data_IF_743177725675
#
_entry.id   IF_743177725675
#
_cell.length_a   1.000
_cell.length_b   1.000
_cell.length_c   1.000
_cell.angle_alpha   90.00
_cell.angle_beta   90.00
_cell.angle_gamma   90.00
#
_symmetry.space_group_name_H-M   'P 1'
#
loop_
_entity.id
_entity.type
_entity.pdbx_description
1 polymer ?
#
# COMPACT_ATOMS: atom_id res chain seq x y z
N UNK A 1 27.34 -15.17 10.37
CA UNK A 1 25.90 -14.79 10.69
C UNK A 1 24.72 -14.09 10.45
N UNK A 2 24.12 -14.45 8.89
CA UNK A 2 23.19 -13.12 8.79
C UNK A 2 21.90 -13.31 9.08
N UNK A 3 22.02 -12.03 10.08
CA UNK A 3 20.57 -11.62 10.68
C UNK A 3 19.65 -11.82 9.94
N UNK A 4 18.37 -13.04 9.83
CA UNK A 4 17.60 -12.72 9.29
C UNK A 4 16.36 -11.62 9.19
N UNK A 5 16.79 -10.82 8.50
CA UNK A 5 15.45 -9.21 8.64
C UNK A 5 14.45 -9.93 8.76
N UNK A 6 13.77 -9.65 9.69
CA UNK A 6 11.99 -9.86 9.50
C UNK A 6 11.34 -8.72 9.03
N UNK A 7 10.12 -9.15 7.72
CA UNK A 7 9.45 -8.38 7.15
C UNK A 7 9.04 -7.10 7.96
N UNK A 8 8.83 -6.23 7.35
CA UNK A 8 8.79 -4.49 8.12
C UNK A 8 7.12 -4.59 7.89
N UNK A 9 6.60 -4.31 9.09
CA UNK A 9 4.56 -4.36 8.96
C UNK A 9 4.89 -2.48 8.40
N UNK A 10 3.77 -2.30 7.38
CA UNK A 10 3.49 -1.39 6.77
C UNK A 10 1.84 -1.47 7.15
N UNK A 11 1.68 -0.26 7.21
CA UNK A 11 -0.18 -0.34 7.67
C UNK A 11 -0.52 0.30 6.56
N UNK A 12 -1.33 0.12 5.75
CA UNK A 12 -1.64 1.31 4.31
C UNK A 12 -2.65 2.45 4.74
N UNK A 13 -3.48 1.91 5.84
CA UNK A 13 -4.62 2.74 6.35
C UNK A 13 -4.07 3.77 6.55
N UNK A 14 -2.97 3.99 7.37
CA UNK A 14 -2.35 4.81 8.25
C UNK A 14 -1.15 5.67 7.15
N UNK A 15 -1.02 5.49 6.10
CA UNK A 15 -0.63 6.55 5.22
C UNK A 15 -1.21 8.02 4.98
N UNK A 16 -0.72 8.65 5.18
CA UNK A 16 -0.99 10.00 4.69
C UNK A 16 -1.94 10.54 3.97
N UNK A 17 -0.98 9.85 2.48
CA UNK A 17 -1.94 9.83 1.29
C UNK A 17 -2.54 9.15 0.46
N UNK A 18 -3.67 8.98 0.41
CA UNK A 18 -4.47 8.37 -0.22
C UNK A 18 -5.30 8.66 -0.85
N UNK A 19 -5.55 8.07 -2.11
CA UNK A 19 -6.88 8.92 -3.21
C UNK A 19 -7.75 7.85 -3.68
N UNK A 20 -8.03 7.06 -2.32
CA UNK A 20 -9.49 6.44 -2.33
C UNK A 20 -10.75 7.41 -2.05
N UNK A 21 -11.54 6.87 -3.22
CA UNK A 21 -12.90 7.72 -3.12
C UNK A 21 -14.17 7.53 -2.04
N UNK A 22 -13.77 6.60 -1.39
CA UNK A 22 -14.80 5.65 -0.58
C UNK A 22 -16.08 5.22 -1.00
N UNK A 23 -15.89 5.00 -2.49
CA UNK A 23 -17.20 4.67 -3.55
C UNK A 23 -17.10 3.19 -2.78
N UNK A 24 -18.27 2.92 -2.41
CA UNK A 24 -19.05 1.18 -2.25
C UNK A 24 -20.15 0.93 -3.44
N UNK A 25 -19.93 -0.41 -3.91
CA UNK A 25 -21.09 -1.06 -4.69
C UNK A 25 -22.51 -0.79 -4.62
N UNK A 26 -22.93 -0.22 -5.61
CA UNK A 26 -24.55 0.23 -5.41
C UNK A 26 -25.34 -0.97 -4.95
N UNK A 27 -25.25 -2.10 -4.99
CA UNK A 27 -26.25 -2.80 -4.89
C UNK A 27 -26.45 -3.62 -3.66
N UNK A 28 -27.10 -4.13 -2.93
CA UNK A 28 -27.31 -4.83 -2.14
C UNK A 28 -26.78 -6.38 -1.95
N UNK A 29 -26.27 -6.57 -2.93
CA UNK A 29 -25.97 -8.21 -2.53
C UNK A 29 -24.54 -8.42 -2.33
N UNK A 30 -23.74 -6.89 -1.82
CA UNK A 30 -22.36 -7.00 -1.45
C UNK A 30 -22.63 -7.23 -0.25
N UNK A 31 -20.88 -7.97 -0.26
CA UNK A 31 -20.54 -8.35 1.07
C UNK A 31 -19.39 -7.67 1.08
N UNK A 32 -19.10 -6.53 2.48
CA UNK A 32 -17.80 -6.09 2.40
C UNK A 32 -16.79 -7.05 2.86
N UNK A 33 -16.03 -7.40 2.27
CA UNK A 33 -14.38 -8.14 2.95
C UNK A 33 -13.26 -8.05 4.00
N UNK A 34 -13.16 -9.17 4.53
CA UNK A 34 -11.67 -8.64 5.95
C UNK A 34 -10.58 -8.29 4.67
N UNK A 35 -10.14 -7.49 5.46
CA UNK A 35 -8.69 -7.08 4.23
C UNK A 35 -7.27 -8.03 4.91
N UNK A 36 -7.80 -8.71 5.44
CA UNK A 36 -6.33 -9.83 5.65
C UNK A 36 -5.92 -10.78 4.53
N UNK A 37 -6.98 -11.47 4.03
CA UNK A 37 -6.43 -12.36 2.61
C UNK A 37 -5.71 -11.09 1.85
N UNK A 38 -6.38 -10.71 1.62
CA UNK A 38 -5.90 -9.14 0.54
C UNK A 38 -4.61 -8.50 0.60
N UNK A 39 -4.34 -8.43 1.99
CA UNK A 39 -2.75 -8.20 2.31
C UNK A 39 -2.36 -9.00 2.38
N UNK A 40 -2.47 -10.16 2.44
CA UNK A 40 -1.60 -11.13 2.55
C UNK A 40 -1.03 -11.40 0.66
N UNK A 41 -1.82 -11.61 -0.07
CA UNK A 41 -1.63 -11.42 -1.24
C UNK A 41 -0.78 -10.46 -1.75
N UNK A 42 -1.20 -8.84 -1.61
CA UNK A 42 0.15 -8.42 -1.93
C UNK A 42 0.78 -7.93 -1.01
N UNK A 43 0.96 -8.81 0.16
CA UNK A 43 2.02 -9.02 0.71
C UNK A 43 3.25 -10.45 -0.09
N UNK A 44 2.63 -10.82 -0.76
CA UNK A 44 2.88 -12.00 -1.76
C UNK A 44 3.91 -11.62 -2.71
N UNK A 45 2.62 -10.64 -3.30
CA UNK A 45 3.37 -9.94 -4.75
C UNK A 45 4.30 -8.72 -4.73
N UNK A 46 4.55 -7.84 -3.72
CA UNK A 46 6.01 -6.95 -3.31
C UNK A 46 6.88 -7.80 -2.56
N UNK A 47 7.02 -9.08 -2.43
CA UNK A 47 8.23 -9.59 -1.58
C UNK A 47 8.94 -11.17 -2.76
N UNK A 48 7.70 -11.08 -3.95
CA UNK A 48 8.14 -11.96 -5.03
C UNK A 48 8.99 -11.10 -6.23
N UNK A 49 8.96 -10.20 -5.63
CA UNK A 49 9.74 -8.40 -7.00
C UNK A 49 11.19 -8.14 -6.31
N UNK A 50 12.02 -8.86 -6.81
CA UNK A 50 13.39 -8.57 -6.02
C UNK A 50 13.50 -6.68 -6.14
N UNK A 51 12.60 -6.01 -7.14
CA UNK A 51 13.20 -4.72 -7.37
C UNK A 51 12.43 -4.06 -6.57
N UNK A 52 11.52 -4.26 -6.29
CA UNK A 52 10.84 -3.53 -4.99
C UNK A 52 11.22 -4.01 -3.67
N UNK A 53 11.75 -5.18 -3.14
CA UNK A 53 12.37 -5.56 -2.41
C UNK A 53 13.79 -4.45 -1.76
N UNK A 54 14.47 -4.52 -3.33
CA UNK A 54 15.95 -3.60 -3.28
C UNK A 54 15.72 -2.42 -3.34
N UNK A 55 14.73 -1.40 -3.74
CA UNK A 55 13.80 -0.34 -3.73
C UNK A 55 13.89 0.05 -2.59
N UNK A 56 13.19 -0.97 -1.64
CA UNK A 56 12.92 -0.50 -0.15
C UNK A 56 13.69 -1.26 0.59
N UNK A 57 14.65 -1.77 0.36
CA UNK A 57 15.93 -2.46 1.35
C UNK A 57 15.51 -3.23 2.05
N UNK A 58 14.11 -3.96 2.38
CA UNK A 58 13.68 -5.05 2.98
C UNK A 58 12.16 -5.61 2.26
N UNK A 59 12.13 -6.80 2.98
CA UNK A 59 11.01 -7.70 2.18
C UNK A 59 10.19 -6.48 3.77
N UNK A 60 8.75 -6.63 2.91
CA UNK A 60 7.43 -5.66 3.76
C UNK A 60 6.24 -6.58 4.15
N UNK A 61 5.91 -6.31 5.12
CA UNK A 61 4.38 -7.49 5.41
C UNK A 61 3.39 -6.42 5.54
N UNK A 62 1.98 -5.94 4.90
CA UNK A 62 1.10 -5.30 4.80
C UNK A 62 0.13 -5.85 5.99
N UNK A 63 -0.37 -5.20 6.57
CA UNK A 63 -1.11 -5.20 8.06
C UNK A 63 -1.98 -3.85 8.32
N UNK A 64 -2.80 -4.51 9.03
CA UNK A 64 -4.35 -3.52 9.19
C UNK A 64 -5.44 -3.49 8.26
N UNK A 65 -5.34 -2.37 7.63
CA UNK A 65 -6.28 -2.41 6.49
C UNK A 65 -5.96 -1.60 5.10
N UNK A 66 -7.00 -1.98 4.05
CA UNK A 66 -6.33 -1.37 2.92
C UNK A 66 -6.02 0.45 3.51
N UNK A 67 -5.41 0.78 2.01
CA UNK A 67 -5.48 2.07 1.79
C UNK A 67 -6.35 2.89 2.05
N UNK A 68 -6.71 4.20 2.75
CA UNK A 68 -8.04 5.01 3.12
C UNK A 68 -8.82 4.91 1.82
N UNK A 69 -10.00 4.78 1.96
CA UNK A 69 -11.07 4.83 0.92
C UNK A 69 -11.18 3.58 -0.12
N UNK A 70 -10.71 2.48 0.18
CA UNK A 70 -10.63 1.21 -0.59
C UNK A 70 -11.29 0.54 -0.02
N UNK A 71 -12.31 -0.86 -0.45
CA UNK A 71 -12.76 -1.71 0.18
C UNK A 71 -12.60 -2.87 -0.88
N UNK A 72 -12.37 -4.06 -0.20
CA UNK A 72 -12.63 -5.23 -1.68
C UNK A 72 -14.15 -6.37 -0.98
N UNK A 73 -15.01 -6.60 -2.01
CA UNK A 73 -16.17 -6.65 -1.92
C UNK A 73 -16.60 -8.23 -2.46
N UNK A 74 -17.17 -8.82 -2.21
CA UNK A 74 -18.05 -9.84 -2.77
C UNK A 74 -19.08 -9.50 -3.26
N UNK A 75 -19.44 -10.49 -4.19
CA UNK A 75 -21.00 -11.03 -4.76
C UNK A 75 -20.97 -12.35 -5.66
N UNK A 76 -22.25 -12.66 -5.54
CA UNK A 76 -22.26 -14.02 -6.49
C UNK A 76 -23.03 -13.49 -7.34
N UNK A 77 -22.29 -14.18 -8.67
CA UNK A 77 -22.83 -14.14 -10.08
C UNK A 77 -24.50 -15.05 -10.11
N UNK A 78 -25.61 -14.02 -10.53
CA UNK A 78 -26.51 -14.88 -10.98
C UNK A 78 -26.32 -16.65 -12.27
N UNK A 79 -26.91 -17.21 -11.92
CA UNK A 79 -26.85 -18.67 -12.34
C UNK A 79 -25.85 -19.77 -11.78
N UNK A 80 -24.47 -19.30 -11.99
CA UNK A 80 -23.77 -20.39 -11.33
C UNK A 80 -23.45 -20.12 -10.10
N UNK A 81 -23.86 -18.97 -9.34
CA UNK A 81 -23.70 -18.83 -8.01
C UNK A 81 -21.79 -18.79 -7.72
N UNK A 82 -21.20 -18.44 -8.97
CA UNK A 82 -19.24 -17.79 -8.39
C UNK A 82 -18.97 -16.97 -7.84
N UNK A 83 -18.71 -16.53 -6.58
CA UNK A 83 -18.41 -15.62 -5.62
C UNK A 83 -16.98 -15.20 -6.42
N UNK A 84 -17.35 -13.58 -6.89
CA UNK A 84 -16.34 -12.69 -7.60
C UNK A 84 -16.15 -11.73 -6.34
N UNK A 85 -14.66 -11.28 -6.73
CA UNK A 85 -14.32 -10.37 -5.55
C UNK A 85 -13.79 -8.89 -6.42
N UNK A 86 -14.17 -7.76 -6.10
CA UNK A 86 -13.85 -6.90 -6.67
C UNK A 86 -13.26 -5.73 -5.31
N UNK A 87 -12.23 -4.71 -6.06
CA UNK A 87 -11.88 -4.06 -5.32
C UNK A 87 -12.32 -2.60 -5.64
N UNK A 88 -13.41 -1.77 -4.70
CA UNK A 88 -14.07 -0.51 -4.55
C UNK A 88 -13.01 0.86 -3.95
N UNK A 89 -13.38 2.08 -4.65
CA UNK A 89 -12.74 3.13 -4.13
C UNK A 89 -11.73 3.44 -5.23
N UNK A 90 -11.28 3.30 -6.25
CA UNK A 90 -10.27 3.73 -7.26
C UNK A 90 -10.81 5.10 -7.98
N UNK A 91 -10.29 5.87 -8.02
CA UNK A 91 -10.82 7.41 -8.70
C UNK A 91 -10.49 7.20 -9.95
N UNK A 92 -10.15 6.11 -11.26
CA UNK A 92 -10.34 6.12 -12.54
C UNK A 92 -10.85 5.28 -13.19
N UNK A 93 -11.83 4.39 -11.47
CA UNK A 93 -12.04 3.23 -12.73
C UNK A 93 -13.21 2.21 -11.25
N UNK A 94 -14.32 2.16 -11.60
CA UNK A 94 -15.86 1.68 -11.03
C UNK A 94 -15.18 0.78 -9.75
N UNK A 95 -14.83 -0.30 -10.27
CA UNK A 95 -14.28 -1.30 -9.83
C UNK A 95 -12.35 -1.99 -9.81
N UNK A 96 -11.49 -2.50 -9.20
CA UNK A 96 -10.51 -3.37 -9.67
C UNK A 96 -11.04 -4.73 -9.51
N UNK A 97 -10.77 -5.90 -10.38
CA UNK A 97 -11.56 -7.26 -10.43
C UNK A 97 -9.65 -8.10 -10.33
N UNK A 98 -8.78 -7.59 -9.84
CA UNK A 98 -7.75 -8.43 -9.86
C UNK A 98 -7.02 -7.62 -8.52
N UNK A 99 -6.42 -8.46 -7.69
CA UNK A 99 -5.46 -7.94 -6.85
C UNK A 99 -4.31 -7.84 -7.28
N UNK A 100 -3.38 -8.26 -8.35
CA UNK A 100 -2.32 -7.84 -9.02
C UNK A 100 -2.19 -5.63 -9.90
N UNK A 101 -3.77 -6.21 -10.26
CA UNK A 101 -4.02 -4.39 -10.83
C UNK A 101 -4.31 -3.40 -9.19
N UNK A 102 -4.68 -3.86 -8.27
CA UNK A 102 -4.53 -3.28 -7.10
C UNK A 102 -3.57 -3.04 -6.54
N UNK A 103 -2.48 -4.32 -6.89
CA UNK A 103 -1.14 -4.30 -6.22
C UNK A 103 -0.33 -2.86 -6.97
N UNK A 104 -0.13 -2.40 -8.02
CA UNK A 104 0.48 -1.98 -8.98
C UNK A 104 -0.25 -0.55 -8.52
N UNK A 105 -1.18 -0.43 -8.05
CA UNK A 105 -1.73 0.98 -7.02
C UNK A 105 -1.24 1.02 -6.11
N UNK A 106 -1.44 -0.08 -5.25
CA UNK A 106 -0.76 0.02 -3.41
C UNK A 106 0.81 0.26 -4.21
N UNK A 107 1.52 0.14 -5.06
CA UNK A 107 2.93 0.79 -4.88
C UNK A 107 2.70 2.11 -5.15
N UNK A 108 2.10 2.51 -6.00
CA UNK A 108 2.31 4.16 -6.00
C UNK A 108 1.77 5.13 -5.23
N UNK A 109 0.72 4.58 -4.20
CA UNK A 109 0.45 4.91 -3.28
C UNK A 109 0.93 4.72 -2.23
N UNK A 110 2.13 3.84 -1.98
CA UNK A 110 3.65 3.75 -1.47
C UNK A 110 4.40 4.94 -1.63
N UNK A 111 4.82 4.86 -2.62
CA UNK A 111 5.74 5.73 -3.26
C UNK A 111 5.45 7.32 -3.15
N UNK A 112 4.12 7.67 -2.96
CA UNK A 112 3.41 8.84 -3.02
C UNK A 112 3.54 9.11 -1.15
N UNK A 113 3.70 7.99 -1.00
CA UNK A 113 4.18 8.42 0.82
C UNK A 113 5.55 7.75 1.03
N UNK A 114 6.29 7.63 0.60
CA UNK A 114 7.94 7.22 0.66
C UNK A 114 8.78 7.49 1.98
N UNK A 115 8.32 9.13 2.14
CA UNK A 115 9.14 9.09 3.62
C UNK A 115 8.15 8.63 5.07
N UNK A 116 7.56 8.25 5.01
CA UNK A 116 6.27 7.45 5.74
C UNK A 116 6.31 6.24 6.18
N UNK A 117 6.68 5.66 4.57
CA UNK A 117 7.30 4.23 4.93
C UNK A 117 8.67 4.01 4.96
N UNK A 118 9.23 4.75 4.65
CA UNK A 118 11.04 4.95 5.23
C UNK A 118 10.62 4.98 6.49
N UNK A 119 10.20 5.80 7.09
CA UNK A 119 10.61 6.03 8.64
C UNK A 119 9.86 5.00 9.31
N UNK A 120 8.94 4.25 8.55
CA UNK A 120 8.46 2.71 9.59
C UNK A 120 9.67 2.12 9.48
N UNK A 121 10.28 1.67 8.09
CA UNK A 121 11.76 0.82 8.10
C UNK A 121 12.97 1.12 9.11
N UNK A 122 13.10 2.43 9.02
CA UNK A 122 13.89 2.81 9.51
C UNK A 122 13.91 2.54 11.54
N UNK A 123 12.48 2.73 11.85
CA UNK A 123 12.24 2.34 13.21
C UNK A 123 12.17 0.93 13.20
N UNK A 124 11.71 -0.03 12.60
CA UNK A 124 11.77 -1.52 12.57
C UNK A 124 13.28 -1.67 12.34
N UNK A 125 14.50 -1.66 11.90
CA UNK A 125 15.37 -1.36 11.18
C UNK A 125 16.19 -0.20 10.79
N UNK A 126 17.04 0.20 12.08
CA UNK A 126 17.52 1.29 12.27
C UNK A 126 19.24 1.44 11.65
N UNK A 127 19.61 -0.03 11.17
CA UNK A 127 20.73 -0.47 10.87
C UNK A 127 20.66 -0.73 9.06
N UNK A 128 19.55 -0.80 8.51
CA UNK A 128 19.12 -0.92 7.05
C UNK A 128 19.78 0.10 6.18
N UNK A 129 20.69 -0.43 5.64
CA UNK A 129 21.93 0.58 4.87
C UNK A 129 20.96 1.44 3.51
N UNK A 130 20.47 0.29 2.92
CA UNK A 130 19.80 0.75 1.57
C UNK A 130 18.49 1.92 1.88
N UNK A 131 17.67 1.38 2.97
CA UNK A 131 17.45 2.35 3.55
C UNK A 131 17.44 3.94 4.23
N UNK A 132 18.83 3.96 4.79
CA UNK A 132 19.62 4.84 5.30
C UNK A 132 19.70 6.01 4.02
N UNK A 133 20.52 5.64 3.24
CA UNK A 133 20.66 5.89 1.91
C UNK A 133 19.64 6.70 1.53
N UNK A 134 18.86 6.23 1.71
CA UNK A 134 17.50 6.71 0.87
C UNK A 134 16.74 7.66 1.42
N UNK A 135 16.41 7.54 2.29
CA UNK A 135 16.06 8.25 3.53
C UNK A 135 16.91 9.84 3.46
N UNK A 136 17.68 10.04 3.79
CA UNK A 136 19.24 10.37 3.83
C UNK A 136 18.69 11.56 2.64
N UNK A 137 19.02 10.92 1.68
CA UNK A 137 18.74 11.58 0.24
C UNK A 137 17.19 12.61 0.43
N UNK A 138 15.84 12.01 0.55
CA UNK A 138 14.78 12.15 0.61
C UNK A 138 14.64 13.79 1.25
N UNK A 139 15.24 13.94 2.77
CA UNK A 139 15.61 14.81 3.21
C UNK A 139 16.18 15.71 2.99
N UNK A 140 17.20 15.79 2.33
CA UNK A 140 18.44 16.34 1.43
C UNK A 140 17.75 17.35 0.54
N UNK A 141 17.26 16.61 -0.53
CA UNK A 141 16.56 17.06 -1.50
C UNK A 141 15.20 17.35 -1.43
N UNK A 142 14.42 17.70 -0.33
CA UNK A 142 12.96 18.35 0.08
C UNK A 142 13.49 19.83 -0.64
N UNK A 143 12.27 20.28 -1.38
CA UNK A 143 12.28 21.86 -1.89
C UNK A 143 12.33 22.78 -0.42
N UNK A 144 13.57 23.88 -0.77
CA UNK A 144 13.31 24.87 0.06
C UNK A 144 11.90 25.50 0.18
N UNK A 145 10.98 25.18 0.81
CA UNK A 145 9.58 25.93 0.56
C UNK A 145 9.84 27.41 1.09
N UNK A 146 10.49 28.08 0.39
CA UNK A 146 10.85 30.02 1.04
C UNK A 146 9.25 30.04 1.35
N UNK A 147 9.11 30.11 2.30
CA UNK A 147 8.51 31.34 2.84
C UNK A 147 8.98 32.61 2.66
N UNK A 148 8.41 33.11 1.68
CA UNK A 148 8.13 34.44 1.73
C UNK A 148 7.09 35.20 2.60
N UNK A 149 7.66 34.95 3.67
CA UNK A 149 7.44 36.10 4.55
C UNK A 149 8.15 36.86 4.53
N UNK A 150 7.67 37.81 3.42
CA UNK A 150 7.99 39.57 3.59
C UNK A 150 7.00 40.31 2.54
N UNK A 151 6.72 41.35 3.66
CA UNK A 151 5.87 43.14 3.72
C UNK A 151 4.56 42.81 3.33
#
# INVERSE_FOLDING_TARGET
MAQQQLPVPIDLSRLPFSDGTGRVPTNANHGLLPAGPLLDLLTGYFNANAALVQQWGTEIQFVGALPQGFGQWSYHTSGEGREVKDIYGHPRTTRIRTAIKFFDHVVEIMDANELSVRNSIQFAQPNNQVNLARFQTILLNRPVVCNSTHL
#
